data_IF_004669488890
#
_entry.id   IF_004669488890
#
_cell.length_a   1.000
_cell.length_b   1.000
_cell.length_c   1.000
_cell.angle_alpha   90.00
_cell.angle_beta   90.00
_cell.angle_gamma   90.00
#
_symmetry.space_group_name_H-M   'P 1'
#
loop_
_entity.id
_entity.type
_entity.pdbx_description
1 polymer ?
#
# COMPACT_ATOMS: atom_id res chain seq x y z
N UNK A 1 0.98 -52.62 -0.47
CA UNK A 1 1.43 -51.28 0.19
C UNK A 1 1.91 -50.18 -0.06
N UNK A 2 1.07 -49.29 -0.69
CA UNK A 2 1.99 -47.95 -1.47
C UNK A 2 1.64 -46.70 -0.66
N UNK A 3 2.84 -46.66 0.17
CA UNK A 3 2.76 -45.57 1.11
C UNK A 3 2.66 -43.78 0.28
N UNK A 4 1.87 -43.46 0.29
CA UNK A 4 0.99 -42.03 -0.65
C UNK A 4 2.32 -41.26 0.32
N UNK A 5 2.90 -40.49 -0.14
CA UNK A 5 4.33 -39.76 -0.12
C UNK A 5 3.31 -38.11 -0.52
N UNK A 6 2.10 -37.58 0.20
CA UNK A 6 0.97 -36.20 0.08
C UNK A 6 2.53 -35.14 1.00
N UNK A 7 3.19 -34.92 -0.65
CA UNK A 7 4.23 -33.67 -0.01
C UNK A 7 3.03 -32.70 0.06
N UNK A 8 2.82 -32.33 0.77
CA UNK A 8 1.38 -30.90 0.55
C UNK A 8 2.60 -29.67 0.96
N UNK A 9 2.56 -29.42 -0.43
CA UNK A 9 2.98 -27.79 -1.03
C UNK A 9 2.15 -27.19 -0.22
N UNK A 10 2.97 -26.53 1.19
CA UNK A 10 2.75 -25.80 1.89
C UNK A 10 3.08 -24.31 0.97
N UNK A 11 2.38 -24.51 -0.15
CA UNK A 11 1.99 -22.50 -1.11
C UNK A 11 2.29 -21.48 -0.19
N UNK A 12 3.33 -21.16 0.17
CA UNK A 12 3.53 -19.63 1.34
C UNK A 12 2.98 -18.98 1.49
N UNK A 13 1.98 -18.79 2.15
CA UNK A 13 1.26 -17.83 2.12
C UNK A 13 1.85 -16.27 1.79
N UNK A 14 2.09 -15.76 0.71
CA UNK A 14 3.20 -14.72 0.60
C UNK A 14 1.96 -13.40 0.48
N UNK A 15 1.76 -12.44 1.73
CA UNK A 15 0.96 -11.08 0.81
C UNK A 15 1.89 -11.20 -0.60
N UNK A 16 0.83 -11.08 -1.55
CA UNK A 16 1.29 -10.55 -2.63
C UNK A 16 1.73 -8.36 -2.75
N UNK A 17 2.92 -8.36 -3.05
CA UNK A 17 3.18 -7.27 -3.32
C UNK A 17 2.61 -6.29 -4.06
N UNK A 18 2.00 -5.00 -3.61
CA UNK A 18 0.97 -3.82 -4.26
C UNK A 18 1.55 -3.76 -5.62
N UNK A 19 0.91 -4.21 -6.35
CA UNK A 19 1.01 -3.17 -7.66
C UNK A 19 2.04 -2.17 -8.19
N UNK A 20 3.03 -1.89 -8.79
CA UNK A 20 4.12 -1.13 -8.78
C UNK A 20 3.48 0.20 -10.12
N UNK A 21 3.56 1.17 -9.17
CA UNK A 21 3.14 2.47 -10.26
C UNK A 21 4.00 2.55 -10.89
N UNK A 22 4.42 2.16 -12.11
CA UNK A 22 5.45 2.99 -13.34
C UNK A 22 4.79 4.71 -14.35
N UNK A 23 5.02 5.93 -13.87
CA UNK A 23 4.71 6.70 -14.64
C UNK A 23 5.83 6.55 -15.87
N UNK A 24 5.21 7.33 -16.44
CA UNK A 24 5.65 6.93 -18.13
C UNK A 24 6.67 7.86 -18.39
N UNK A 25 8.26 7.33 -18.49
CA UNK A 25 9.19 8.61 -18.60
C UNK A 25 9.19 9.84 -19.76
N UNK A 26 8.17 9.73 -20.52
CA UNK A 26 7.70 10.54 -21.08
C UNK A 26 6.97 11.90 -20.47
N UNK A 27 6.04 11.44 -19.33
CA UNK A 27 5.63 12.32 -18.70
C UNK A 27 6.52 13.26 -17.81
N UNK A 28 7.41 12.48 -17.17
CA UNK A 28 8.48 12.71 -16.22
C UNK A 28 9.68 14.09 -16.56
N UNK A 29 10.19 13.67 -18.21
CA UNK A 29 10.52 14.34 -18.67
C UNK A 29 9.92 15.86 -19.84
N UNK A 30 8.34 16.07 -18.75
CA UNK A 30 7.72 16.94 -19.60
C UNK A 30 8.57 18.45 -18.78
N UNK A 31 8.60 19.66 -20.09
CA UNK A 31 8.87 20.77 -20.12
C UNK A 31 8.03 21.53 -19.70
N UNK A 32 7.72 22.18 -17.72
CA UNK A 32 6.73 22.65 -17.71
C UNK A 32 6.96 24.51 -18.31
N UNK A 33 8.36 24.66 -18.78
CA UNK A 33 8.29 26.32 -18.86
C UNK A 33 8.03 26.46 -20.26
N UNK A 34 7.23 25.28 -20.92
CA UNK A 34 6.49 25.09 -22.68
C UNK A 34 4.96 25.45 -22.16
N UNK A 35 4.73 26.09 -22.49
CA UNK A 35 2.56 25.67 -22.57
C UNK A 35 1.92 24.69 -23.41
N UNK A 36 2.52 24.37 -24.59
CA UNK A 36 2.17 23.12 -25.30
C UNK A 36 2.63 21.74 -24.15
N UNK A 37 3.51 21.74 -24.03
CA UNK A 37 3.71 20.70 -23.06
C UNK A 37 3.17 20.65 -21.52
N UNK A 38 2.90 21.46 -21.50
CA UNK A 38 2.17 21.26 -20.17
C UNK A 38 0.60 21.31 -20.54
N UNK A 39 -0.12 21.44 -21.37
CA UNK A 39 -0.89 21.30 -21.90
C UNK A 39 -1.10 19.67 -22.50
N UNK A 40 -0.18 19.43 -22.72
CA UNK A 40 0.03 17.69 -22.72
C UNK A 40 -0.07 16.99 -21.94
N UNK A 41 0.61 17.22 -20.85
CA UNK A 41 0.81 16.48 -19.61
C UNK A 41 -0.69 16.54 -18.57
N UNK A 42 -1.23 18.01 -18.79
CA UNK A 42 -2.58 17.57 -18.03
C UNK A 42 -3.55 16.77 -18.61
N UNK A 43 -2.96 16.84 -20.21
CA UNK A 43 -4.73 15.70 -21.11
C UNK A 43 -4.09 14.21 -20.63
N UNK A 44 -2.79 13.93 -20.72
CA UNK A 44 -1.98 12.75 -20.48
C UNK A 44 -1.95 12.44 -18.70
N UNK A 45 -2.17 13.35 -17.95
CA UNK A 45 -2.46 13.17 -16.22
C UNK A 45 -3.56 12.13 -15.68
N UNK A 46 -4.44 12.78 -16.71
CA UNK A 46 -5.65 11.92 -16.37
C UNK A 46 -5.42 10.36 -16.37
N UNK A 47 -4.82 10.02 -17.46
CA UNK A 47 -4.60 8.68 -17.68
C UNK A 47 -3.31 8.01 -17.19
N UNK A 48 -2.45 9.04 -16.35
CA UNK A 48 -1.79 8.61 -14.84
C UNK A 48 -2.34 8.51 -13.95
N UNK A 49 -3.27 9.44 -13.65
CA UNK A 49 -4.18 9.26 -11.86
C UNK A 49 -5.03 8.06 -12.13
N UNK A 50 -5.71 7.61 -13.78
CA UNK A 50 -5.77 6.58 -13.80
C UNK A 50 -5.48 5.32 -13.77
N UNK A 51 -4.22 5.47 -13.57
CA UNK A 51 -2.58 4.43 -13.46
C UNK A 51 -2.89 4.11 -12.03
N UNK A 52 -3.15 4.50 -10.97
CA UNK A 52 -3.68 4.50 -9.63
C UNK A 52 -4.60 3.38 -9.20
N UNK A 53 -5.79 3.50 -10.27
CA UNK A 53 -7.08 2.94 -9.87
C UNK A 53 -6.35 0.76 -9.02
N UNK A 54 -5.40 0.29 -10.16
CA UNK A 54 -5.27 -0.89 -9.37
C UNK A 54 -4.43 -0.83 -8.61
N UNK A 55 -3.98 0.18 -7.92
CA UNK A 55 -3.44 0.01 -6.39
C UNK A 55 -4.03 0.48 -5.16
N UNK A 56 -5.21 0.97 -5.84
CA UNK A 56 -6.55 1.58 -4.45
C UNK A 56 -7.17 0.29 -4.49
N UNK A 57 -7.57 -0.31 -5.50
CA UNK A 57 -8.35 -2.28 -5.73
C UNK A 57 -7.68 -2.96 -4.93
N UNK A 58 -6.08 -2.74 -5.20
CA UNK A 58 -5.22 -3.99 -3.96
C UNK A 58 -4.98 -3.31 -2.89
N UNK A 59 -5.11 -2.66 -2.55
CA UNK A 59 -4.74 -2.26 -1.08
C UNK A 59 -6.32 -2.26 0.01
N UNK A 60 -7.65 -1.82 -1.10
CA UNK A 60 -9.05 -2.28 -0.52
C UNK A 60 -9.06 -4.12 -0.33
N UNK A 61 -8.26 -4.37 -1.05
CA UNK A 61 -8.60 -6.15 -0.85
C UNK A 61 -7.45 -6.76 -0.17
N UNK A 62 -6.30 -6.14 -0.14
CA UNK A 62 -5.81 -6.29 1.44
C UNK A 62 -6.27 -6.20 3.11
N UNK A 63 -7.10 -4.70 3.11
CA UNK A 63 -7.37 -4.25 4.33
C UNK A 63 -8.97 -5.27 4.21
N UNK A 64 -9.62 -5.98 3.72
CA UNK A 64 -10.25 -6.46 3.86
C UNK A 64 -10.17 -8.49 3.65
N UNK A 65 -8.77 -8.06 3.63
CA UNK A 65 -8.22 -9.45 4.33
C UNK A 65 -7.79 -9.73 5.51
N UNK A 66 -7.20 -8.55 6.13
CA UNK A 66 -6.71 -8.47 7.59
C UNK A 66 -7.90 -8.26 8.14
N UNK A 67 -9.35 -7.48 7.80
CA UNK A 67 -10.28 -7.60 8.54
C UNK A 67 -10.80 -8.78 8.42
N UNK A 68 -11.28 -9.49 7.55
CA UNK A 68 -11.69 -11.08 7.06
C UNK A 68 -10.73 -11.87 8.17
N UNK A 69 -9.70 -12.11 8.29
CA UNK A 69 -8.82 -12.63 9.16
C UNK A 69 -8.95 -12.47 11.24
N UNK A 70 -9.23 -10.77 11.44
CA UNK A 70 -9.31 -10.49 12.32
C UNK A 70 -10.61 -11.30 13.16
N UNK A 71 -11.73 -10.95 11.91
CA UNK A 71 -13.12 -11.04 12.38
C UNK A 71 -12.82 -12.81 12.43
N UNK A 72 -12.58 -13.66 12.00
CA UNK A 72 -12.56 -15.30 11.88
C UNK A 72 -11.83 -15.50 13.34
N UNK A 73 -10.61 -14.87 13.62
CA UNK A 73 -9.94 -15.37 15.33
C UNK A 73 -11.14 -14.90 15.91
N UNK A 74 -12.25 -13.77 16.09
CA UNK A 74 -12.93 -13.55 16.84
C UNK A 74 -14.29 -14.78 16.89
N UNK A 75 -14.32 -14.85 15.39
CA UNK A 75 -15.62 -16.00 15.02
C UNK A 75 -15.59 -17.35 16.24
N UNK A 76 -14.18 -17.69 16.04
CA UNK A 76 -13.57 -19.01 16.58
C UNK A 76 -13.07 -18.87 17.93
N UNK A 77 -13.48 -18.08 18.69
CA UNK A 77 -13.93 -17.23 19.81
C UNK A 77 -12.12 -17.72 20.69
N UNK A 78 -10.87 -17.04 19.63
CA UNK A 78 -9.67 -17.11 20.00
C UNK A 78 -9.69 -15.66 19.86
N UNK A 79 -10.22 -14.59 19.52
CA UNK A 79 -10.30 -13.11 20.39
C UNK A 79 -11.06 -12.71 20.71
N UNK A 80 -11.19 -11.84 21.61
CA UNK A 80 -12.31 -10.64 21.61
C UNK A 80 -12.51 -9.55 21.05
N UNK A 81 -13.35 -8.53 20.64
CA UNK A 81 -12.55 -7.01 20.47
C UNK A 81 -11.69 -6.39 20.66
N UNK A 82 -11.69 -6.77 22.27
CA UNK A 82 -10.45 -5.95 23.13
C UNK A 82 -9.15 -6.80 22.74
N UNK A 83 -9.15 -8.26 22.11
CA UNK A 83 -7.90 -8.81 21.58
C UNK A 83 -7.48 -7.72 20.83
N UNK A 84 -8.56 -7.89 19.83
CA UNK A 84 -8.39 -7.23 18.33
C UNK A 84 -7.54 -5.96 18.50
N UNK A 85 -8.40 -5.11 19.80
CA UNK A 85 -7.74 -3.27 19.77
C UNK A 85 -6.33 -3.64 20.35
N UNK A 86 -5.66 -4.59 21.44
CA UNK A 86 -4.53 -4.84 21.85
C UNK A 86 -3.36 -5.77 20.92
N UNK A 87 -4.12 -6.23 20.16
CA UNK A 87 -3.26 -6.72 18.90
C UNK A 87 -3.05 -5.23 18.10
N UNK A 88 -4.28 -4.16 17.64
CA UNK A 88 -3.74 -3.38 16.69
C UNK A 88 -2.54 -2.51 17.63
N UNK A 89 -2.74 -2.28 19.13
CA UNK A 89 -1.86 -1.65 20.03
C UNK A 89 0.01 -2.42 20.21
N UNK A 90 -0.44 -3.39 19.87
CA UNK A 90 1.45 -4.02 20.06
C UNK A 90 1.88 -3.96 18.26
N UNK A 91 1.10 -4.10 17.47
CA UNK A 91 1.32 -3.76 16.30
C UNK A 91 2.36 -2.71 15.84
N UNK A 92 1.88 -1.70 16.84
CA UNK A 92 1.91 -0.08 16.61
C UNK A 92 3.32 0.22 17.38
N UNK A 93 3.29 -0.61 18.39
CA UNK A 93 4.92 -0.70 19.23
C UNK A 93 5.34 -1.91 18.63
N UNK A 94 5.51 -2.46 17.48
CA UNK A 94 6.80 -3.69 17.03
C UNK A 94 7.76 -2.23 16.30
N UNK A 95 9.05 -3.04 16.53
CA UNK A 95 10.14 -1.41 16.67
C UNK A 95 9.92 -1.48 14.47
N UNK A 96 9.72 -2.62 14.03
CA UNK A 96 9.70 -2.76 12.12
C UNK A 96 8.63 -2.11 11.74
N UNK A 97 7.64 -2.12 12.64
CA UNK A 97 6.22 -1.43 12.12
C UNK A 97 6.17 -0.05 12.48
N UNK A 98 7.07 0.40 13.89
CA UNK A 98 7.11 1.76 14.20
C UNK A 98 7.90 2.40 13.25
N UNK A 99 9.00 1.69 13.23
CA UNK A 99 10.18 2.24 11.97
C UNK A 99 9.49 2.77 10.53
N UNK A 100 8.67 1.83 10.24
CA UNK A 100 7.66 2.14 8.85
C UNK A 100 6.91 3.01 8.87
N UNK A 101 5.99 3.70 10.13
CA UNK A 101 5.42 4.10 10.31
C UNK A 101 5.80 5.84 10.72
N UNK A 102 7.03 5.76 10.72
CA UNK A 102 8.04 6.91 10.48
C UNK A 102 8.51 7.27 9.28
N UNK A 103 8.72 6.15 8.28
CA UNK A 103 8.99 6.32 6.72
C UNK A 103 8.03 6.67 5.96
N UNK A 104 6.74 5.99 6.50
CA UNK A 104 5.39 6.51 5.73
C UNK A 104 5.27 8.01 6.03
N UNK A 105 5.11 8.62 7.56
CA UNK A 105 4.88 9.88 7.56
C UNK A 105 5.81 10.90 6.96
N UNK A 106 6.61 10.66 7.12
CA UNK A 106 8.08 11.39 6.39
C UNK A 106 7.04 11.83 4.94
N UNK A 107 7.06 10.71 3.90
CA UNK A 107 6.03 10.42 3.15
C UNK A 107 4.94 11.53 2.67
N UNK A 108 4.18 11.50 3.18
CA UNK A 108 2.97 12.02 3.90
C UNK A 108 3.30 13.30 4.23
N UNK A 109 4.03 13.68 4.78
CA UNK A 109 4.33 15.30 5.22
C UNK A 109 4.89 15.76 3.74
N UNK A 110 5.99 14.58 2.97
CA UNK A 110 6.41 15.61 1.96
C UNK A 110 5.62 15.45 1.23
N UNK A 111 4.30 14.73 0.59
CA UNK A 111 3.29 14.87 -0.39
C UNK A 111 2.73 16.30 -0.27
N UNK A 112 2.25 16.23 1.65
CA UNK A 112 1.04 17.41 1.86
C UNK A 112 2.16 18.94 1.54
N UNK A 113 3.52 18.95 1.55
CA UNK A 113 4.39 19.96 1.06
C UNK A 113 4.03 20.17 -0.35
N UNK A 114 4.62 19.37 -0.84
CA UNK A 114 4.31 19.34 -2.29
C UNK A 114 3.18 19.76 -3.02
N UNK A 115 2.08 19.25 -2.26
CA UNK A 115 0.79 19.60 -2.69
C UNK A 115 0.35 20.78 -2.33
N UNK A 116 0.39 21.89 -1.06
CA UNK A 116 0.54 23.01 -0.51
C UNK A 116 1.56 23.82 -1.51
N UNK A 117 2.30 23.95 -1.55
CA UNK A 117 3.61 24.29 -2.58
C UNK A 117 2.91 24.61 -3.95
N UNK A 118 2.29 23.75 -4.63
CA UNK A 118 1.85 23.37 -6.09
C UNK A 118 0.78 24.23 -6.17
N UNK A 119 -0.53 24.18 -4.74
CA UNK A 119 -1.49 24.65 -5.43
C UNK A 119 -2.07 25.93 -4.75
N UNK A 120 -0.90 26.55 -3.95
CA UNK A 120 -0.65 27.49 -3.29
C UNK A 120 -1.26 29.10 -4.28
N UNK A 121 -1.66 30.24 -3.36
CA UNK A 121 -1.60 31.26 -4.48
C UNK A 121 -0.48 31.74 -4.62
N UNK A 122 -0.24 32.80 -5.57
CA UNK A 122 -0.70 32.74 -6.99
C UNK A 122 -0.81 31.65 -7.58
N UNK A 123 -1.71 31.19 -8.00
CA UNK A 123 -1.07 29.59 -9.14
C UNK A 123 -0.78 30.18 -10.46
N UNK A 124 0.46 29.52 -10.92
CA UNK A 124 1.04 29.61 -11.81
C UNK A 124 1.45 28.16 -12.28
N UNK A 125 0.80 27.81 -13.81
CA UNK A 125 0.95 27.30 -14.40
C UNK A 125 1.96 26.22 -14.59
N UNK A 126 3.34 26.85 -14.68
CA UNK A 126 4.61 26.38 -14.26
C UNK A 126 4.75 25.56 -13.09
N UNK A 127 4.46 26.08 -12.10
CA UNK A 127 4.20 25.62 -10.32
C UNK A 127 3.35 24.07 -10.44
N UNK A 128 2.38 24.69 -11.07
CA UNK A 128 1.47 23.98 -11.15
C UNK A 128 1.33 22.31 -11.62
N UNK A 129 2.39 22.67 -12.77
CA UNK A 129 2.88 21.55 -13.69
C UNK A 129 3.77 20.75 -13.05
N UNK A 130 5.00 21.12 -12.26
CA UNK A 130 6.04 20.95 -11.47
C UNK A 130 5.55 20.56 -10.45
N UNK A 131 4.14 20.56 -9.52
CA UNK A 131 3.74 20.02 -8.16
C UNK A 131 2.73 18.51 -8.64
N UNK A 132 2.76 18.67 -10.02
CA UNK A 132 2.12 17.43 -10.75
C UNK A 132 2.81 16.31 -10.64
N UNK A 133 3.91 16.57 -11.37
CA UNK A 133 4.99 15.89 -11.52
C UNK A 133 5.85 15.49 -10.24
N UNK A 134 6.31 15.67 -9.31
CA UNK A 134 6.65 15.95 -8.06
C UNK A 134 5.62 14.71 -7.19
N UNK A 135 4.37 14.93 -7.26
CA UNK A 135 3.34 13.99 -6.89
C UNK A 135 3.71 12.82 -7.70
N UNK A 136 3.44 12.38 -8.73
CA UNK A 136 3.68 11.53 -9.32
C UNK A 136 4.70 10.65 -9.11
N UNK A 137 5.80 11.46 -9.20
CA UNK A 137 7.41 10.51 -9.20
C UNK A 137 7.37 10.07 -7.59
N UNK A 138 6.87 11.32 -6.29
CA UNK A 138 6.80 10.31 -5.07
C UNK A 138 5.48 9.24 -4.87
N UNK A 139 4.59 9.30 -5.40
CA UNK A 139 3.81 8.16 -5.64
C UNK A 139 4.26 6.63 -6.50
N UNK A 140 5.17 7.00 -7.39
CA UNK A 140 5.57 6.09 -8.00
C UNK A 140 6.70 5.40 -6.84
N UNK A 141 7.79 5.83 -6.02
CA UNK A 141 8.66 5.50 -5.16
C UNK A 141 8.23 5.07 -3.53
N UNK A 142 6.62 5.48 -3.37
CA UNK A 142 5.93 5.38 -2.04
C UNK A 142 5.18 4.05 -2.04
N UNK A 143 4.93 3.85 -3.64
CA UNK A 143 3.97 2.34 -3.38
C UNK A 143 4.74 1.17 -2.97
N UNK A 144 6.40 1.23 -3.37
CA UNK A 144 7.12 0.16 -2.29
C UNK A 144 7.08 0.01 -0.87
N UNK A 145 6.70 1.33 -1.00
CA UNK A 145 7.07 1.70 1.25
C UNK A 145 5.85 0.96 1.31
N UNK A 146 4.41 1.38 0.98
CA UNK A 146 3.24 1.01 0.96
C UNK A 146 3.21 -0.60 1.19
N UNK A 147 3.60 -0.99 0.49
CA UNK A 147 3.76 -2.86 0.28
C UNK A 147 4.37 -3.19 1.31
N UNK A 148 5.72 -2.75 1.77
CA UNK A 148 6.18 -3.60 3.05
C UNK A 148 5.25 -2.94 4.40
N UNK A 149 4.83 -1.71 4.42
CA UNK A 149 4.04 -2.03 5.82
C UNK A 149 2.73 -3.06 5.83
N UNK A 150 1.96 -3.17 4.24
CA UNK A 150 0.98 -4.47 4.48
C UNK A 150 1.62 -5.89 4.74
N UNK A 151 3.21 -6.04 4.48
CA UNK A 151 4.00 -7.40 4.44
C UNK A 151 4.02 -7.22 6.16
N UNK A 152 4.44 -6.61 7.15
CA UNK A 152 4.60 -6.32 8.21
C UNK A 152 3.33 -6.56 9.03
N UNK A 153 2.31 -5.99 8.58
CA UNK A 153 1.11 -6.22 9.46
C UNK A 153 0.50 -8.18 8.85
N UNK A 154 0.64 -8.53 7.60
CA UNK A 154 0.18 -10.24 7.12
C UNK A 154 1.07 -10.60 8.06
N UNK A 155 2.57 -10.10 8.12
CA UNK A 155 3.27 -11.16 9.15
C UNK A 155 3.19 -10.97 10.65
N UNK A 156 2.04 -10.43 11.15
CA UNK A 156 2.41 -9.93 12.51
C UNK A 156 0.63 -11.25 12.85
N UNK A 157 0.02 -10.96 11.65
CA UNK A 157 -1.50 -11.53 11.73
C UNK A 157 -0.48 -13.11 11.72
N UNK A 158 -0.29 -13.48 10.69
CA UNK A 158 0.10 -14.87 10.54
C UNK A 158 1.07 -15.83 11.86
N UNK A 159 1.74 -14.26 12.66
CA UNK A 159 2.31 -14.92 13.97
C UNK A 159 1.55 -15.10 15.05
N UNK A 160 0.64 -14.45 15.40
CA UNK A 160 -0.49 -14.22 15.79
C UNK A 160 -1.82 -15.60 15.74
N UNK A 161 -2.13 -16.14 14.51
CA UNK A 161 -2.84 -16.88 14.29
C UNK A 161 -1.70 -18.27 14.81
N UNK A 162 -0.46 -18.17 14.26
CA UNK A 162 0.52 -19.28 14.91
C UNK A 162 0.45 -19.84 16.29
N UNK A 163 0.24 -18.22 17.07
CA UNK A 163 0.05 -18.51 18.58
C UNK A 163 -0.87 -18.89 19.14
N UNK A 164 -2.01 -18.84 18.23
CA UNK A 164 -3.12 -18.96 19.02
C UNK A 164 -3.71 -20.76 18.59
N UNK A 165 -2.78 -21.64 17.73
CA UNK A 165 -3.05 -22.59 17.08
C UNK A 165 -4.00 -22.69 15.77
N UNK A 166 -4.38 -21.47 15.05
CA UNK A 166 -5.27 -21.35 13.93
C UNK A 166 -4.26 -21.49 12.77
N UNK A 167 -5.22 -22.42 12.10
CA UNK A 167 -4.66 -22.63 10.74
C UNK A 167 -4.58 -21.80 9.52
N UNK A 168 -3.77 -21.10 8.97
CA UNK A 168 -3.52 -19.91 7.89
C UNK A 168 -5.37 -19.88 7.20
N UNK A 169 -5.84 -18.89 6.90
CA UNK A 169 -6.64 -18.85 6.42
C UNK A 169 -6.87 -18.40 4.76
N UNK A 170 -7.63 -19.67 4.28
CA UNK A 170 -7.35 -19.99 3.02
C UNK A 170 -7.75 -18.89 2.56
N UNK A 171 -7.26 -18.23 1.50
CA UNK A 171 -6.87 -17.00 0.87
C UNK A 171 -8.29 -17.30 -0.48
N UNK A 172 -9.34 -16.39 -0.33
CA UNK A 172 -10.01 -16.37 -1.43
C UNK A 172 -9.51 -16.46 -2.93
N UNK A 173 -9.33 -16.73 -3.87
CA UNK A 173 -8.97 -17.07 -5.46
C UNK A 173 -9.80 -15.78 -5.91
N UNK A 174 -8.62 -14.46 -6.34
CA UNK A 174 -9.11 -14.02 -7.03
C UNK A 174 -9.86 -13.93 -8.33
#
# INVERSE_FOLDING_TARGET
>A
MIIGFVAGTALALQAQPLPNIVIAPELQATDCGNPEARTQLLQQGDAALAGLEPLMQATNQIEARMDARGARLIALGKWTDADRKRFGERLLSDPAFAAHVAKTQQFSTSLMETLEAGFAPPQDDERSCRAILNMLDQISRNSAVVSEGWQLIDRAYSEEERRLDVAPAAQPIP
#
